data_IF_455834628239
#
_entry.id   IF_455834628239
#
_cell.length_a   1.000
_cell.length_b   1.000
_cell.length_c   1.000
_cell.angle_alpha   90.00
_cell.angle_beta   90.00
_cell.angle_gamma   90.00
#
_symmetry.space_group_name_H-M   'P 1'
#
loop_
_entity.id
_entity.type
_entity.pdbx_description
1 polymer ?
#
# COMPACT_ATOMS: atom_id res chain seq x y z
N UNK A 1 -3.49 -24.59 24.18
CA UNK A 1 -2.93 -23.12 23.88
C UNK A 1 -3.11 -22.78 22.53
N UNK A 2 -4.50 -22.31 22.29
CA UNK A 2 -5.29 -21.97 21.17
C UNK A 2 -4.34 -20.40 20.92
N UNK A 3 -3.26 -20.01 21.02
CA UNK A 3 -2.95 -19.09 20.31
C UNK A 3 -3.43 -18.58 19.08
N UNK A 4 -4.18 -17.59 19.00
CA UNK A 4 -5.02 -17.23 17.80
C UNK A 4 -3.53 -16.53 17.20
N UNK A 5 -2.90 -16.77 16.09
CA UNK A 5 -1.94 -16.52 15.27
C UNK A 5 -2.40 -14.95 14.64
N UNK A 6 -2.25 -14.56 15.19
CA UNK A 6 -2.82 -12.70 14.86
C UNK A 6 -1.70 -12.44 13.88
N UNK A 7 -2.52 -13.04 12.48
CA UNK A 7 -1.89 -12.54 10.73
C UNK A 7 -1.75 -10.69 10.69
N UNK A 8 -1.00 -10.64 10.36
CA UNK A 8 0.00 -9.41 9.93
C UNK A 8 -0.64 -9.53 8.57
N UNK A 9 -1.23 -7.65 8.56
CA UNK A 9 -1.75 -8.09 6.83
C UNK A 9 -2.04 -6.63 6.49
N UNK A 10 -1.43 -6.22 5.68
CA UNK A 10 -1.54 -5.09 5.03
C UNK A 10 -2.78 -4.54 3.71
N UNK A 11 -3.19 -4.19 3.70
CA UNK A 11 -4.57 -3.45 2.67
C UNK A 11 -3.86 -2.03 2.30
N UNK A 12 -4.15 -2.14 0.91
CA UNK A 12 -3.39 -0.81 0.03
C UNK A 12 -4.76 -0.39 -1.11
N UNK A 13 -5.28 0.61 -1.16
CA UNK A 13 -6.62 0.35 -1.72
C UNK A 13 -6.55 1.66 -2.49
N UNK A 14 -7.06 1.40 -3.89
CA UNK A 14 -6.74 2.97 -4.75
C UNK A 14 -7.79 3.95 -4.20
N UNK A 15 -7.50 5.01 -4.16
CA UNK A 15 -8.32 6.63 -4.20
C UNK A 15 -8.94 6.68 -5.64
N UNK A 16 -10.26 6.89 -5.65
CA UNK A 16 -10.66 7.29 -7.14
C UNK A 16 -10.27 8.62 -7.32
N UNK A 17 -9.82 8.73 -8.57
CA UNK A 17 -8.84 9.78 -9.20
C UNK A 17 -7.57 9.78 -8.97
N UNK A 18 -7.08 8.49 -9.37
CA UNK A 18 -5.63 8.16 -8.94
C UNK A 18 -4.37 8.93 -8.63
N UNK A 19 -4.79 9.95 -7.91
CA UNK A 19 -4.00 10.49 -6.95
C UNK A 19 -3.48 9.88 -5.61
N UNK A 20 -4.32 9.37 -4.66
CA UNK A 20 -4.15 9.00 -3.51
C UNK A 20 -4.20 7.40 -3.67
N UNK A 21 -4.07 6.61 -2.76
CA UNK A 21 -4.05 5.69 -1.81
C UNK A 21 -4.33 5.35 -0.54
N UNK A 22 -5.58 4.52 0.23
CA UNK A 22 -5.36 4.15 1.17
C UNK A 22 -4.55 2.88 2.04
N UNK A 23 -3.31 2.95 2.89
CA UNK A 23 -3.00 2.04 3.59
C UNK A 23 -3.38 1.96 5.01
N UNK A 24 -3.98 0.68 5.22
CA UNK A 24 -4.42 0.46 6.38
C UNK A 24 -3.42 -1.21 6.88
N UNK A 25 -3.49 -1.26 8.35
CA UNK A 25 -2.06 -1.84 8.74
C UNK A 25 -2.77 -2.83 9.84
N UNK A 26 -2.30 -4.37 9.96
CA UNK A 26 -3.20 -4.83 11.02
C UNK A 26 -1.99 -4.88 12.43
N UNK A 27 -1.28 -4.34 12.17
CA UNK A 27 -0.08 -4.41 13.14
C UNK A 27 1.13 -2.89 12.61
N UNK A 28 1.23 -2.18 13.76
CA UNK A 28 2.33 -1.45 13.42
C UNK A 28 3.87 -1.98 13.10
N UNK A 29 4.02 -1.53 12.05
CA UNK A 29 5.50 -1.65 11.36
C UNK A 29 6.34 -0.71 11.91
N UNK A 30 7.68 -0.71 12.68
CA UNK A 30 8.68 0.40 12.78
C UNK A 30 9.12 1.39 11.64
N UNK A 31 9.17 0.47 10.56
CA UNK A 31 9.78 0.25 9.57
C UNK A 31 8.97 1.38 8.50
N UNK A 32 8.37 0.85 8.26
CA UNK A 32 6.78 1.25 7.58
C UNK A 32 6.69 2.71 7.96
N UNK A 33 6.24 2.70 9.83
CA UNK A 33 6.17 3.93 9.86
C UNK A 33 7.07 5.31 9.80
N UNK A 34 9.01 5.13 10.20
CA UNK A 34 9.89 5.50 9.78
C UNK A 34 9.40 6.09 8.13
N UNK A 35 9.54 5.32 6.92
CA UNK A 35 9.59 5.92 6.02
C UNK A 35 8.35 6.93 5.74
N UNK A 36 7.26 6.20 6.19
CA UNK A 36 5.99 7.35 5.96
C UNK A 36 6.34 8.87 6.90
N UNK A 37 6.73 8.87 7.28
CA UNK A 37 7.43 10.57 8.63
C UNK A 37 8.53 10.74 7.57
N UNK A 38 9.20 10.28 7.70
CA UNK A 38 11.02 10.62 7.29
C UNK A 38 10.24 10.96 5.53
N UNK A 39 10.55 9.94 4.95
CA UNK A 39 10.51 10.20 3.44
C UNK A 39 9.11 11.00 2.54
N UNK A 40 7.87 10.79 3.16
CA UNK A 40 6.85 11.01 2.62
C UNK A 40 6.00 12.49 2.91
N UNK A 41 6.47 13.66 1.92
CA UNK A 41 6.24 14.85 2.27
C UNK A 41 4.78 15.27 3.06
N UNK A 42 4.53 16.26 3.76
CA UNK A 42 3.38 16.81 4.75
C UNK A 42 2.15 16.47 4.03
N UNK A 43 2.34 17.11 2.70
CA UNK A 43 1.25 17.62 1.35
C UNK A 43 0.80 16.46 0.71
N UNK A 44 1.58 15.03 1.05
CA UNK A 44 1.29 14.01 0.24
C UNK A 44 0.84 12.19 1.29
N UNK A 45 0.60 13.48 2.28
CA UNK A 45 0.18 12.13 3.49
C UNK A 45 -0.64 12.94 3.94
N UNK A 46 -2.00 11.91 4.65
CA UNK A 46 -2.50 12.62 5.68
C UNK A 46 -2.91 10.79 6.84
N UNK A 47 -3.58 11.53 7.98
CA UNK A 47 -3.31 10.04 9.05
C UNK A 47 -4.94 10.70 8.86
N UNK A 48 -5.83 9.11 8.74
CA UNK A 48 -7.43 9.18 8.58
C UNK A 48 -7.43 8.61 9.92
N UNK A 49 -7.41 8.96 11.19
CA UNK A 49 -8.01 8.52 12.70
C UNK A 49 -8.80 7.91 12.70
N UNK A 50 -10.22 8.15 11.76
CA UNK A 50 -11.05 7.57 12.06
C UNK A 50 -11.26 6.04 11.46
N UNK A 51 -10.53 5.75 10.33
CA UNK A 51 -10.18 4.62 9.40
C UNK A 51 -9.16 4.02 10.16
N UNK A 52 -7.92 4.45 10.80
CA UNK A 52 -6.63 4.44 11.96
C UNK A 52 -5.64 4.03 10.29
N UNK A 53 -6.10 4.85 9.06
CA UNK A 53 -5.47 4.30 7.66
C UNK A 53 -4.34 6.01 7.53
N UNK A 54 -3.38 5.38 6.65
CA UNK A 54 -3.11 6.77 5.88
C UNK A 54 -3.33 7.04 4.73
N UNK A 55 -3.66 8.19 4.06
CA UNK A 55 -4.24 8.27 2.88
C UNK A 55 -2.83 9.19 2.34
N UNK A 56 -2.23 8.24 1.37
CA UNK A 56 -1.02 8.54 0.94
C UNK A 56 -1.13 8.47 -1.05
N UNK A 57 -0.24 9.70 -1.32
CA UNK A 57 0.45 10.02 -2.57
C UNK A 57 0.91 8.97 -3.41
N UNK A 58 -0.20 8.53 -4.81
CA UNK A 58 -0.17 7.39 -5.59
C UNK A 58 1.49 7.02 -6.04
N UNK A 59 2.64 8.02 -6.10
CA UNK A 59 3.60 8.07 -6.44
C UNK A 59 4.54 7.12 -5.63
N UNK A 60 4.18 7.32 -4.16
CA UNK A 60 5.02 6.38 -3.26
C UNK A 60 4.60 4.72 -3.00
N UNK A 61 3.29 4.24 -3.75
CA UNK A 61 2.81 3.03 -3.75
C UNK A 61 3.82 1.80 -4.12
N UNK A 62 4.73 1.93 -5.23
CA UNK A 62 5.99 1.38 -5.27
C UNK A 62 6.47 1.13 -4.03
N UNK A 63 7.39 1.60 -3.41
CA UNK A 63 8.32 2.30 -1.93
C UNK A 63 7.28 1.30 -1.14
N UNK A 64 5.80 1.91 -0.38
CA UNK A 64 4.95 1.47 0.59
C UNK A 64 4.59 -0.47 0.01
N UNK A 65 4.30 -0.48 -1.13
CA UNK A 65 4.00 -2.06 -1.50
C UNK A 65 5.29 -2.67 -1.39
N UNK A 66 6.60 -2.24 -1.83
CA UNK A 66 7.56 -3.29 -1.28
C UNK A 66 7.90 -3.31 0.04
N UNK A 67 7.90 -2.57 0.94
CA UNK A 67 8.17 -2.62 2.38
C UNK A 67 7.20 -3.22 3.00
N UNK A 68 5.42 -3.08 2.65
CA UNK A 68 4.47 -3.66 3.07
C UNK A 68 4.79 -5.53 2.79
N UNK A 69 5.31 -5.86 1.06
CA UNK A 69 5.49 -7.18 1.08
C UNK A 69 6.33 -7.61 2.16
N UNK A 70 7.94 -6.80 2.57
CA UNK A 70 8.87 -7.70 3.68
C UNK A 70 8.12 -7.56 4.84
N UNK A 71 7.20 -6.75 5.04
CA UNK A 71 6.77 -6.92 6.84
C UNK A 71 5.61 -7.51 7.31
N UNK A 72 4.59 -7.74 6.53
CA UNK A 72 3.73 -8.31 6.61
C UNK A 72 3.52 -9.78 6.06
N UNK A 73 2.65 -10.17 6.61
CA UNK A 73 2.18 -11.87 5.97
C UNK A 73 1.49 -11.80 4.70
N UNK A 74 0.25 -11.20 5.06
CA UNK A 74 -0.79 -10.79 3.48
C UNK A 74 -0.92 -9.25 3.47
N UNK A 75 -0.77 -9.45 1.87
CA UNK A 75 -0.42 -7.47 1.62
C UNK A 75 -1.64 -7.78 0.23
N UNK A 76 -2.46 -7.09 0.51
CA UNK A 76 -3.41 -6.77 -0.85
C UNK A 76 -3.64 -5.67 -1.46
N UNK A 77 -3.58 -5.41 -2.45
CA UNK A 77 -4.05 -4.38 -3.50
C UNK A 77 -5.62 -4.22 -3.69
N UNK A 78 -6.40 -3.14 -3.25
CA UNK A 78 -7.65 -3.66 -4.03
C UNK A 78 -7.32 -1.91 -5.24
N UNK A 79 -7.78 -2.53 -6.47
CA UNK A 79 -7.90 -1.49 -7.41
C UNK A 79 -9.65 -1.49 -7.74
N UNK A 80 -10.02 -1.33 -7.25
CA UNK A 80 -11.80 -1.05 -7.19
C UNK A 80 -12.37 -2.76 -7.71
N UNK A 81 -12.13 -2.79 -9.19
CA UNK A 81 -12.82 -4.46 -9.06
C UNK A 81 -11.96 -5.39 -9.26
N UNK A 82 -10.79 -4.92 -9.22
CA UNK A 82 -9.17 -6.25 -9.10
C UNK A 82 -9.05 -6.32 -7.36
N UNK A 83 -8.53 -7.18 -7.37
CA UNK A 83 -7.88 -7.58 -5.83
C UNK A 83 -6.69 -8.47 -6.29
N UNK A 84 -5.41 -7.83 -5.87
CA UNK A 84 -4.29 -8.47 -5.86
C UNK A 84 -3.16 -8.96 -4.87
N UNK A 85 -3.42 -10.03 -4.50
CA UNK A 85 -2.57 -10.53 -3.35
C UNK A 85 -0.98 -10.48 -3.91
N UNK A 86 0.04 -9.38 -3.02
CA UNK A 86 1.09 -8.87 -3.76
C UNK A 86 2.08 -9.59 -3.18
N UNK A 87 1.79 -10.70 -1.93
CA UNK A 87 2.40 -11.94 -2.06
C UNK A 87 2.61 -12.99 -2.75
N UNK A 88 1.35 -12.87 -3.67
CA UNK A 88 1.39 -14.23 -4.71
C UNK A 88 2.18 -13.69 -6.41
N UNK A 89 3.44 -14.12 -6.64
CA UNK A 89 4.00 -13.80 -8.24
C UNK A 89 3.42 -13.35 -9.32
N UNK A 90 2.25 -13.85 -9.36
CA UNK A 90 0.97 -13.61 -10.55
C UNK A 90 0.56 -12.64 -10.54
N UNK A 91 -0.22 -11.95 -9.27
CA UNK A 91 -1.07 -11.06 -8.85
C UNK A 91 0.39 -9.71 -8.80
N UNK A 92 1.64 -9.83 -7.91
CA UNK A 92 2.26 -8.97 -8.20
C UNK A 92 2.91 -8.32 -9.41
N UNK A 93 3.16 -9.18 -10.49
CA UNK A 93 3.19 -8.82 -11.32
C UNK A 93 2.70 -8.41 -12.45
N UNK A 94 0.86 -8.48 -12.39
CA UNK A 94 0.08 -7.90 -12.62
C UNK A 94 -0.40 -6.29 -12.12
N UNK A 95 0.03 -6.78 -11.15
CA UNK A 95 -0.32 -5.16 -10.06
C UNK A 95 0.62 -4.17 -10.98
N UNK A 96 2.58 -4.81 -10.79
CA UNK A 96 3.34 -3.85 -11.79
C UNK A 96 3.13 -3.53 -13.05
N UNK A 97 2.48 -4.14 -13.99
CA UNK A 97 2.23 -4.14 -15.21
C UNK A 97 1.40 -2.79 -15.17
N UNK A 98 -0.33 -3.30 -14.25
CA UNK A 98 -1.01 -2.51 -14.50
C UNK A 98 -0.95 -1.57 -13.48
N UNK A 99 -0.70 -0.97 -12.43
CA UNK A 99 -0.41 0.02 -11.72
C UNK A 99 0.59 0.77 -11.65
N UNK A 100 1.90 0.28 -11.50
CA UNK A 100 2.90 1.01 -11.45
C UNK A 100 3.16 1.73 -12.90
N UNK A 101 3.59 0.65 -14.24
CA UNK A 101 4.04 0.85 -15.17
C UNK A 101 2.90 2.09 -15.72
N UNK A 102 1.74 2.05 -15.81
CA UNK A 102 1.08 3.23 -16.18
C UNK A 102 0.94 4.30 -15.87
N UNK A 103 1.49 4.41 -14.24
CA UNK A 103 2.14 5.77 -13.58
C UNK A 103 3.33 6.11 -14.29
N UNK A 104 3.96 5.23 -14.72
CA UNK A 104 5.64 5.88 -15.59
C UNK A 104 5.23 6.40 -16.66
N UNK A 105 4.31 6.01 -17.97
CA UNK A 105 4.00 6.91 -18.84
C UNK A 105 3.15 8.12 -18.60
N UNK A 106 1.99 7.84 -17.60
CA UNK A 106 1.69 9.56 -17.44
C UNK A 106 2.46 10.63 -16.97
N UNK A 107 3.70 10.22 -16.15
CA UNK A 107 4.30 11.31 -15.98
C UNK A 107 5.25 11.64 -17.22
N UNK A 108 5.68 11.63 -18.24
CA UNK A 108 6.37 11.77 -18.97
C UNK A 108 5.92 12.20 -20.26
N UNK A 109 4.81 12.53 -19.95
CA UNK A 109 4.01 13.81 -21.14
C UNK A 109 4.24 15.02 -20.66
#
# INVERSE_FOLDING_TARGET
MSGDIELSIANISQLSENENFLLQISKKSEKLSGFIKASVPKNEKNWLSDLKSWEINNKWIKDISDICIEEYEQVFFDFGKELFDLKNQNDYRSFKEKILDKKISEQAD
#
